data_IF_945445864699
#
_entry.id   IF_945445864699
#
_cell.length_a   1.000
_cell.length_b   1.000
_cell.length_c   1.000
_cell.angle_alpha   90.00
_cell.angle_beta   90.00
_cell.angle_gamma   90.00
#
_symmetry.space_group_name_H-M   'P 1'
#
loop_
_entity.id
_entity.type
_entity.pdbx_description
1 polymer ?
#
# COMPACT_ATOMS: atom_id res chain seq x y z
N UNK A 1 -6.42 -2.32 -27.96
CA UNK A 1 -7.17 -1.76 -26.87
C UNK A 1 -5.56 -1.19 -26.11
N UNK A 2 -5.41 -0.21 -25.44
CA UNK A 2 -4.51 0.86 -24.72
C UNK A 2 -5.07 0.36 -23.45
N UNK A 3 -3.70 0.12 -22.17
CA UNK A 3 -4.41 0.17 -20.85
C UNK A 3 -4.62 2.02 -20.96
N UNK A 4 -3.83 2.41 -21.14
CA UNK A 4 -4.69 4.44 -21.31
C UNK A 4 -6.01 4.25 -21.88
N UNK A 5 -6.84 3.61 -22.06
CA UNK A 5 -8.32 3.59 -22.46
C UNK A 5 -9.16 3.23 -21.47
N UNK A 6 -8.66 2.49 -20.44
CA UNK A 6 -9.40 1.73 -19.39
C UNK A 6 -8.76 1.82 -18.07
N UNK A 7 -7.54 2.54 -18.03
CA UNK A 7 -7.02 2.81 -16.53
C UNK A 7 -7.22 4.63 -16.06
N UNK A 8 -7.66 4.98 -14.96
CA UNK A 8 -8.58 5.59 -14.31
C UNK A 8 -7.41 6.54 -13.31
N UNK A 9 -6.31 5.97 -12.54
CA UNK A 9 -5.69 6.20 -12.11
C UNK A 9 -4.76 5.24 -11.06
N UNK A 10 -4.03 5.38 -10.20
CA UNK A 10 -3.05 4.31 -9.21
C UNK A 10 -4.26 4.69 -7.72
N UNK A 11 -4.54 3.27 -7.97
CA UNK A 11 -5.44 2.81 -6.83
C UNK A 11 -4.52 2.76 -5.79
N UNK A 12 -3.39 2.13 -5.15
CA UNK A 12 -2.14 1.65 -4.17
C UNK A 12 -1.00 1.99 -4.94
N UNK A 13 0.00 1.37 -3.94
CA UNK A 13 1.23 1.26 -3.91
C UNK A 13 1.27 0.33 -2.61
N UNK A 14 1.80 -0.92 -3.30
CA UNK A 14 2.20 -2.04 -2.04
C UNK A 14 3.62 -2.25 -1.54
N UNK A 15 3.88 -1.85 -0.44
CA UNK A 15 4.69 -2.00 0.72
C UNK A 15 5.04 -2.80 1.39
N UNK A 16 5.89 -4.05 1.65
CA UNK A 16 5.87 -4.82 2.73
C UNK A 16 6.26 -4.38 3.81
N UNK A 17 6.14 -5.04 4.89
CA UNK A 17 6.70 -4.11 6.54
C UNK A 17 6.84 -5.06 7.77
N UNK A 18 8.37 -5.43 8.19
CA UNK A 18 8.35 -6.18 9.41
C UNK A 18 7.40 -5.77 10.93
N UNK A 19 7.15 -4.35 10.60
CA UNK A 19 6.72 -3.99 11.85
C UNK A 19 5.83 -2.98 11.57
N UNK A 20 4.22 -3.46 11.37
CA UNK A 20 3.19 -2.35 11.24
C UNK A 20 2.84 -1.17 11.74
N UNK A 21 2.91 -1.11 12.98
CA UNK A 21 2.48 -0.52 14.17
C UNK A 21 3.86 0.77 13.95
N UNK A 22 4.89 0.38 13.89
CA UNK A 22 6.10 1.31 13.38
C UNK A 22 5.98 2.07 12.07
N UNK A 23 5.79 1.63 11.22
CA UNK A 23 5.60 1.38 9.88
C UNK A 23 3.96 2.94 9.96
N UNK A 24 2.91 2.34 10.23
CA UNK A 24 1.91 3.38 10.83
C UNK A 24 2.39 4.78 11.58
N UNK A 25 3.14 4.78 12.59
CA UNK A 25 3.26 5.67 12.96
C UNK A 25 4.50 6.80 12.17
N UNK A 26 5.23 5.96 11.62
CA UNK A 26 5.89 6.72 11.02
C UNK A 26 5.49 7.53 9.38
N UNK A 27 4.21 6.97 9.06
CA UNK A 27 3.91 7.56 7.62
C UNK A 27 2.37 8.46 8.53
N UNK A 28 2.08 8.33 9.34
CA UNK A 28 1.18 9.53 10.58
C UNK A 28 1.64 10.55 10.57
N UNK A 29 3.25 10.64 11.11
CA UNK A 29 3.93 11.77 11.46
C UNK A 29 4.32 12.75 9.96
N UNK A 30 4.39 11.93 8.59
CA UNK A 30 3.98 12.73 7.39
C UNK A 30 2.86 13.42 7.35
N UNK A 31 1.82 12.84 8.27
CA UNK A 31 0.47 13.52 8.01
C UNK A 31 -0.55 12.54 7.08
N UNK A 32 0.21 11.30 7.22
CA UNK A 32 -1.31 9.74 6.06
C UNK A 32 -1.94 9.83 7.08
N UNK A 33 -3.58 9.41 6.87
CA UNK A 33 -4.15 8.99 7.36
C UNK A 33 -4.56 7.16 7.71
N UNK A 34 -4.39 6.59 8.72
CA UNK A 34 -4.81 5.06 8.76
C UNK A 34 -5.85 4.79 8.59
N UNK A 35 -6.64 4.44 7.36
CA UNK A 35 -7.75 4.11 7.43
C UNK A 35 -8.93 3.00 7.78
N UNK A 36 -7.80 1.96 8.47
CA UNK A 36 -8.03 0.52 9.29
C UNK A 36 -6.53 -0.18 9.53
N UNK A 37 -6.83 -1.16 10.10
CA UNK A 37 -6.33 -2.65 10.00
C UNK A 37 -6.89 -3.80 9.70
N UNK A 38 -6.88 -4.71 8.81
CA UNK A 38 -7.68 -6.14 8.28
C UNK A 38 -6.69 -7.14 8.14
N UNK A 39 -7.48 -8.21 8.77
CA UNK A 39 -6.57 -9.38 8.73
C UNK A 39 -5.93 -9.85 7.12
N UNK A 40 -5.31 -10.17 7.34
CA UNK A 40 -3.97 -10.66 5.49
C UNK A 40 -3.73 -11.84 5.80
N UNK A 41 -4.66 -13.16 5.99
CA UNK A 41 -3.96 -14.50 6.48
C UNK A 41 -3.79 -14.84 8.01
N UNK A 42 -2.18 -14.92 7.85
CA UNK A 42 -1.97 -15.20 9.30
C UNK A 42 -1.32 -13.45 10.04
N UNK A 43 -1.04 -12.78 8.62
CA UNK A 43 -0.65 -11.50 8.55
C UNK A 43 -1.66 -10.05 8.44
N UNK A 44 -1.48 -8.79 8.55
CA UNK A 44 -1.91 -7.73 8.95
C UNK A 44 -1.74 -6.99 7.87
N UNK A 45 -2.72 -6.34 7.19
CA UNK A 45 -2.83 -5.36 6.06
C UNK A 45 -3.29 -3.65 7.15
N UNK A 46 -2.80 -2.63 6.18
CA UNK A 46 -3.59 -1.15 6.35
C UNK A 46 -3.18 -0.40 5.27
N UNK A 47 -4.36 0.15 5.24
CA UNK A 47 -4.27 0.84 4.07
C UNK A 47 -4.01 2.66 4.81
N UNK A 48 -2.69 3.18 4.34
CA UNK A 48 -2.34 4.63 4.60
C UNK A 48 -2.80 5.44 3.28
N UNK A 49 -3.62 6.83 3.53
CA UNK A 49 -4.10 7.74 3.03
C UNK A 49 -3.34 8.97 2.77
N UNK A 50 -2.53 9.42 2.12
CA UNK A 50 -2.34 11.05 2.07
C UNK A 50 -3.29 11.53 0.59
N UNK A 51 -4.04 12.70 0.70
CA UNK A 51 -4.72 12.95 -0.56
C UNK A 51 -5.01 12.13 -1.27
N UNK A 52 -4.78 11.93 -2.82
CA UNK A 52 -4.89 10.71 -3.70
C UNK A 52 -4.01 9.64 -3.75
N UNK A 53 -3.24 9.50 -3.09
CA UNK A 53 -2.16 8.51 -2.50
C UNK A 53 -2.40 7.70 -1.62
N UNK A 54 -2.53 6.16 -2.18
CA UNK A 54 -2.18 4.93 -0.92
C UNK A 54 -1.85 4.30 -1.15
N UNK A 55 -1.19 3.93 -0.10
CA UNK A 55 -0.23 3.05 0.49
C UNK A 55 -1.10 1.65 0.41
N UNK A 56 -0.70 0.76 0.40
CA UNK A 56 -1.08 -0.81 1.28
C UNK A 56 -0.15 -1.57 1.73
N UNK A 57 -0.12 -1.34 3.18
CA UNK A 57 0.83 -2.03 3.57
C UNK A 57 0.86 -3.16 4.44
N UNK A 58 1.63 -4.47 4.69
CA UNK A 58 1.20 -5.68 4.74
C UNK A 58 2.31 -6.37 5.33
N UNK A 59 2.23 -6.58 6.75
CA UNK A 59 3.40 -7.47 7.61
C UNK A 59 3.81 -8.44 6.56
N UNK A 60 5.20 -8.56 6.75
CA UNK A 60 5.83 -9.91 5.61
C UNK A 60 7.47 -10.38 6.71
N UNK A 61 7.62 -11.55 6.79
CA UNK A 61 9.03 -11.86 7.07
C UNK A 61 9.38 -13.22 5.96
N UNK A 62 10.64 -13.23 5.39
CA UNK A 62 11.59 -11.40 5.62
C UNK A 62 10.76 -10.35 4.81
N UNK A 63 10.73 -8.86 4.99
CA UNK A 63 10.86 -8.23 4.01
C UNK A 63 12.23 -8.27 3.09
N UNK A 64 12.08 -7.20 2.02
CA UNK A 64 13.60 -7.42 0.78
C UNK A 64 14.52 -6.84 2.04
N UNK A 65 14.63 -6.02 2.89
CA UNK A 65 15.40 -5.40 3.66
C UNK A 65 16.59 -4.59 3.06
N UNK A 66 15.99 -3.87 1.57
CA UNK A 66 16.92 -3.35 1.07
C UNK A 66 15.83 -1.71 0.24
N UNK A 67 16.63 -0.70 0.14
CA UNK A 67 16.12 0.32 -0.65
C UNK A 67 15.36 0.51 -1.65
N UNK A 68 14.11 0.63 -1.34
CA UNK A 68 13.16 0.76 -2.98
C UNK A 68 12.33 -0.84 -2.41
N UNK A 69 12.20 -1.33 -1.41
CA UNK A 69 11.16 -1.74 -1.47
C UNK A 69 9.95 -1.85 -1.90
N UNK A 70 9.04 -0.85 -2.84
CA UNK A 70 8.16 -1.25 -3.43
C UNK A 70 7.43 -2.63 -4.23
N UNK A 71 6.54 -3.33 -4.05
CA UNK A 71 6.52 -4.72 -4.30
C UNK A 71 5.46 -4.49 -5.29
N UNK A 72 4.55 -3.87 -5.71
CA UNK A 72 3.40 -3.32 -6.78
C UNK A 72 3.10 -2.00 -6.82
N UNK A 73 2.12 -1.86 -7.81
CA UNK A 73 1.25 -0.89 -8.09
C UNK A 73 -0.17 -1.47 -8.30
N UNK A 74 -1.46 -1.08 -7.82
CA UNK A 74 -2.31 -1.15 -8.38
C UNK A 74 -3.43 -0.25 -9.20
N UNK A 75 -3.55 -0.62 -10.26
CA UNK A 75 -4.61 1.08 -10.80
C UNK A 75 -6.10 0.34 -11.08
N UNK A 76 -6.53 1.90 -10.87
CA UNK A 76 -7.75 1.42 -11.09
C UNK A 76 -8.32 1.70 -12.81
N UNK A 77 -9.23 0.51 -13.05
CA UNK A 77 -9.71 -0.18 -14.19
C UNK A 77 -11.14 0.36 -14.44
N UNK A 78 -11.87 0.63 -15.44
CA UNK A 78 -13.41 0.35 -15.80
C UNK A 78 -13.75 -0.44 -16.37
N UNK A 79 -12.61 -1.65 -16.73
CA UNK A 79 -12.90 -3.03 -17.25
C UNK A 79 -12.28 -3.96 -17.09
N UNK A 80 -12.27 -5.03 -16.35
CA UNK A 80 -11.18 -6.12 -15.88
C UNK A 80 -11.33 -7.16 -16.74
#
# INVERSE_FOLDING_TARGET
MSIRDTVTGVQHVGIPTTDLEGTIAYYERLGFECLGIYPNGEDRCTFLRLNNLTLEVWTMNPTPMENGAINHFALDSTDI
#
